data_IF_466639561489
#
_entry.id   IF_466639561489
#
_cell.length_a   1.000
_cell.length_b   1.000
_cell.length_c   1.000
_cell.angle_alpha   90.00
_cell.angle_beta   90.00
_cell.angle_gamma   90.00
#
_symmetry.space_group_name_H-M   'P 1'
#
loop_
_entity.id
_entity.type
_entity.pdbx_description
1 polymer ?
#
# COMPACT_ATOMS: atom_id res chain seq x y z
N UNK A 1 -29.86 -15.36 16.03
CA UNK A 1 -30.13 -13.70 16.06
C UNK A 1 -28.93 -13.01 16.39
N UNK A 2 -28.05 -12.98 16.22
CA UNK A 2 -26.57 -12.33 16.49
C UNK A 2 -26.55 -10.81 16.39
N UNK A 3 -26.18 -10.11 17.17
CA UNK A 3 -26.78 -8.75 16.79
C UNK A 3 -25.71 -8.38 15.66
N UNK A 4 -26.61 -7.47 15.08
CA UNK A 4 -25.90 -6.55 14.63
C UNK A 4 -25.40 -5.37 15.09
N UNK A 5 -24.09 -5.16 14.49
CA UNK A 5 -23.39 -3.98 15.67
C UNK A 5 -22.00 -3.44 14.88
N UNK A 6 -22.58 -2.70 14.34
CA UNK A 6 -21.84 -1.01 13.92
C UNK A 6 -20.60 -1.08 12.97
N UNK A 7 -20.73 -0.28 11.87
CA UNK A 7 -19.76 0.32 11.27
C UNK A 7 -18.04 0.47 11.06
N UNK A 8 -17.44 -0.27 12.07
CA UNK A 8 -16.38 0.16 12.79
C UNK A 8 -15.78 -1.43 12.65
N UNK A 9 -16.12 -2.64 11.96
CA UNK A 9 -15.68 -3.90 11.72
C UNK A 9 -15.14 -4.15 10.67
N UNK A 10 -13.51 -4.06 10.70
CA UNK A 10 -12.92 -3.87 9.80
C UNK A 10 -12.47 -5.66 9.32
N UNK A 11 -12.88 -6.74 10.13
CA UNK A 11 -12.54 -8.09 10.15
C UNK A 11 -13.19 -8.90 9.43
N UNK A 12 -13.98 -8.14 8.48
CA UNK A 12 -14.52 -9.19 6.83
C UNK A 12 -14.41 -8.18 5.71
N UNK A 13 -13.31 -7.85 5.46
CA UNK A 13 -12.95 -6.80 4.30
C UNK A 13 -12.38 -7.79 3.07
N UNK A 14 -12.69 -7.14 2.04
CA UNK A 14 -12.44 -8.36 0.64
C UNK A 14 -12.11 -7.15 -0.21
N UNK A 15 -11.14 -7.62 -0.87
CA UNK A 15 -10.83 -6.86 -2.05
C UNK A 15 -11.43 -7.38 -3.22
N UNK A 16 -12.37 -6.80 -4.34
CA UNK A 16 -12.73 -6.62 -5.43
C UNK A 16 -11.81 -6.53 -6.49
N UNK A 17 -11.68 -7.28 -7.40
CA UNK A 17 -10.49 -7.33 -8.49
C UNK A 17 -11.41 -7.60 -9.92
N UNK A 18 -12.80 -7.88 -9.60
CA UNK A 18 -13.64 -7.63 -10.91
C UNK A 18 -13.89 -9.06 -11.78
N UNK A 19 -13.06 -10.11 -11.07
CA UNK A 19 -13.32 -11.66 -11.58
C UNK A 19 -14.89 -12.16 -10.89
N UNK A 20 -15.38 -12.91 -11.27
CA UNK A 20 -16.69 -13.60 -11.04
C UNK A 20 -16.37 -15.10 -11.04
N UNK A 21 -15.19 -15.81 -11.24
CA UNK A 21 -14.74 -16.98 -10.64
C UNK A 21 -13.25 -17.12 -10.00
N UNK A 22 -13.10 -18.39 -9.48
CA UNK A 22 -11.75 -18.18 -8.78
C UNK A 22 -11.26 -19.00 -9.51
N UNK A 23 -10.93 -19.63 -10.71
CA UNK A 23 -10.20 -19.61 -11.78
C UNK A 23 -9.36 -18.32 -12.36
N UNK A 24 -10.36 -17.61 -12.66
CA UNK A 24 -10.00 -16.16 -13.01
C UNK A 24 -9.39 -15.52 -12.23
N UNK A 25 -8.96 -15.62 -10.82
CA UNK A 25 -8.25 -14.99 -9.86
C UNK A 25 -7.08 -15.64 -9.50
N UNK A 26 -7.21 -17.10 -10.10
CA UNK A 26 -5.84 -17.83 -10.48
C UNK A 26 -5.29 -17.85 -11.87
N UNK A 27 -5.75 -17.61 -12.47
CA UNK A 27 -5.18 -17.19 -13.86
C UNK A 27 -4.50 -15.55 -14.01
N UNK A 28 -5.33 -14.86 -13.30
CA UNK A 28 -4.74 -13.05 -12.50
C UNK A 28 -3.26 -13.41 -12.00
N UNK A 29 -2.76 -14.07 -11.28
CA UNK A 29 -1.74 -14.86 -10.85
C UNK A 29 -2.00 -14.55 -9.45
N UNK A 30 -2.83 -14.28 -8.79
CA UNK A 30 -3.39 -14.08 -7.36
C UNK A 30 -2.96 -15.70 -6.48
N UNK A 31 -2.75 -15.21 -5.23
CA UNK A 31 -2.48 -16.67 -4.40
C UNK A 31 -2.80 -16.28 -2.90
N UNK A 32 -2.87 -16.88 -2.12
CA UNK A 32 -2.99 -16.73 -0.17
C UNK A 32 -1.57 -16.63 0.03
N UNK A 33 -1.38 -15.49 0.75
CA UNK A 33 0.04 -14.89 0.86
C UNK A 33 0.14 -13.64 0.64
N UNK A 34 -0.01 -13.39 -1.02
CA UNK A 34 0.28 -11.65 -1.06
C UNK A 34 -0.07 -10.76 -0.48
N UNK A 35 0.77 -9.61 -0.73
CA UNK A 35 0.93 -8.32 -0.10
C UNK A 35 -0.13 -7.45 -0.86
N UNK A 36 -1.33 -7.48 -0.27
CA UNK A 36 -1.88 -6.32 -0.63
C UNK A 36 -1.56 -4.64 -0.11
N UNK A 37 -1.75 -3.62 -1.06
CA UNK A 37 -1.56 -2.31 -0.12
C UNK A 37 -2.38 -1.47 -1.27
N UNK A 38 -2.38 -0.20 -0.67
CA UNK A 38 -3.58 0.65 -0.86
C UNK A 38 -2.55 1.27 -2.72
N UNK A 39 -3.67 1.83 -4.23
CA UNK A 39 -2.90 1.95 -4.83
C UNK A 39 -2.25 3.59 -4.74
N UNK A 40 -2.24 3.76 -4.22
CA UNK A 40 -1.41 5.36 -4.09
C UNK A 40 -0.20 5.73 -4.95
N UNK A 41 -0.28 6.63 -5.67
CA UNK A 41 0.18 7.79 -6.34
C UNK A 41 0.59 8.66 -5.40
N UNK A 42 2.02 8.70 -5.71
CA UNK A 42 2.88 9.99 -5.41
C UNK A 42 2.31 11.17 -5.95
N UNK A 43 2.46 12.70 -5.09
CA UNK A 43 2.31 13.77 -5.45
C UNK A 43 2.86 14.86 -4.89
N UNK A 44 3.21 15.92 -5.39
CA UNK A 44 3.80 16.76 -4.86
C UNK A 44 2.24 18.16 -4.48
N UNK A 45 2.67 18.71 -3.27
CA UNK A 45 2.16 19.49 -2.86
C UNK A 45 2.14 21.06 -2.64
N UNK A 46 1.56 22.07 -2.74
CA UNK A 46 1.71 23.22 -2.41
C UNK A 46 2.51 23.63 -1.72
N UNK A 47 3.47 24.30 -1.24
CA UNK A 47 4.32 24.73 0.24
C UNK A 47 5.41 23.71 0.36
N UNK A 48 5.92 23.03 -0.14
CA UNK A 48 7.21 22.17 -0.63
C UNK A 48 6.71 21.02 0.53
N UNK A 49 5.63 20.62 0.53
CA UNK A 49 5.19 19.33 0.95
C UNK A 49 4.61 18.14 -0.07
N UNK A 50 4.72 16.97 0.10
CA UNK A 50 4.30 15.65 -0.58
C UNK A 50 3.16 15.13 0.12
N UNK A 51 2.54 13.99 -0.74
CA UNK A 51 1.74 12.83 0.05
C UNK A 51 2.15 11.81 -0.81
N UNK A 52 2.11 10.18 -0.30
CA UNK A 52 2.07 9.60 -0.44
C UNK A 52 1.99 8.00 0.17
N UNK A 53 1.80 7.09 0.39
CA UNK A 53 2.15 5.53 1.03
C UNK A 53 3.34 5.36 1.72
N UNK A 54 3.14 4.87 2.59
CA UNK A 54 4.34 3.56 3.42
C UNK A 54 5.72 5.48 3.19
N UNK A 55 5.64 6.43 3.64
CA UNK A 55 6.42 7.15 4.26
C UNK A 55 7.00 7.01 5.42
N UNK A 56 6.34 6.04 5.89
CA UNK A 56 7.41 4.72 7.01
C UNK A 56 7.45 3.68 6.55
N UNK A 57 8.45 3.76 6.20
CA UNK A 57 9.81 4.17 6.21
C UNK A 57 10.54 4.76 5.07
N UNK A 58 10.06 5.11 4.39
CA UNK A 58 10.45 5.19 3.01
C UNK A 58 11.06 6.57 2.79
N UNK A 59 10.71 7.23 4.15
CA UNK A 59 11.71 8.92 3.94
C UNK A 59 12.66 8.32 4.70
N UNK A 60 12.80 7.31 5.57
CA UNK A 60 14.44 6.68 5.99
C UNK A 60 15.28 6.12 5.23
N UNK A 61 14.56 5.21 4.15
CA UNK A 61 15.18 4.60 3.27
C UNK A 61 16.14 6.21 2.17
N UNK A 62 15.08 6.48 2.13
CA UNK A 62 15.43 7.89 1.05
C UNK A 62 16.50 8.76 1.91
N UNK A 63 16.37 9.50 2.90
CA UNK A 63 17.58 10.01 3.52
C UNK A 63 19.13 9.07 3.83
N UNK A 64 18.80 7.93 3.91
CA UNK A 64 20.16 6.84 3.92
C UNK A 64 20.59 7.11 2.20
N UNK A 65 19.79 6.61 1.57
CA UNK A 65 20.97 6.55 -0.21
C UNK A 65 21.10 7.83 0.10
N UNK A 66 20.59 9.31 0.22
CA UNK A 66 20.88 10.72 0.05
C UNK A 66 22.11 10.12 0.83
N UNK A 67 22.12 10.47 2.15
CA UNK A 67 23.45 10.47 2.58
C UNK A 67 24.88 10.03 1.81
N UNK A 68 24.56 8.32 1.48
CA UNK A 68 25.57 7.61 1.13
C UNK A 68 25.87 8.19 -0.05
N UNK A 69 25.00 8.96 -1.34
CA UNK A 69 25.62 9.32 -2.52
C UNK A 69 26.40 10.72 -2.31
N UNK A 70 26.01 11.56 -0.87
CA UNK A 70 26.93 12.52 -0.73
C UNK A 70 28.06 12.34 0.11
N UNK A 71 28.23 11.12 0.83
CA UNK A 71 29.67 10.93 1.21
C UNK A 71 30.70 9.95 0.56
N UNK A 72 30.28 9.25 -0.57
CA UNK A 72 30.54 8.65 -1.76
C UNK A 72 31.47 9.65 -2.86
N UNK A 73 30.68 10.54 -3.32
CA UNK A 73 31.46 11.90 -4.10
C UNK A 73 32.53 12.86 -3.32
N UNK A 74 32.92 12.75 -2.04
CA UNK A 74 34.31 13.05 -1.56
C UNK A 74 35.46 12.10 -1.37
#
# INVERSE_FOLDING_TARGET
MTATGRGNDVSAMRVDIGARTYDEVMQAGIRPGDRVTFDTTFQVLPHQRVMGKAFDDRLGCYLLVTLLARTTQR
#
